data_IF_446331202493
#
_entry.id   IF_446331202493
#
_cell.length_a   1.000
_cell.length_b   1.000
_cell.length_c   1.000
_cell.angle_alpha   90.00
_cell.angle_beta   90.00
_cell.angle_gamma   90.00
#
_symmetry.space_group_name_H-M   'P 1'
#
loop_
_entity.id
_entity.type
_entity.pdbx_description
1 polymer ?
#
# COMPACT_ATOMS: atom_id res chain seq x y z
N UNK A 1 9.32 -6.72 1.47
CA UNK A 1 10.42 -5.90 1.69
C UNK A 1 11.08 -5.59 2.96
N UNK A 2 12.29 -4.91 2.90
CA UNK A 2 13.30 -4.53 4.01
C UNK A 2 12.88 -2.79 4.15
N UNK A 3 13.07 -2.74 5.42
CA UNK A 3 12.75 -1.52 6.36
C UNK A 3 13.65 -0.89 6.11
N UNK A 4 13.76 0.15 5.86
CA UNK A 4 14.46 1.45 5.65
C UNK A 4 15.05 1.32 3.93
N UNK A 5 13.85 1.30 2.84
CA UNK A 5 14.30 0.82 1.77
C UNK A 5 13.50 1.82 0.97
N UNK A 6 13.07 1.50 -0.38
CA UNK A 6 12.13 2.56 -1.19
C UNK A 6 11.79 1.63 -1.86
N UNK A 7 11.31 0.86 -1.72
CA UNK A 7 10.62 -0.41 -2.88
C UNK A 7 9.27 0.47 -3.50
N UNK A 8 8.63 0.09 -4.52
CA UNK A 8 7.47 0.27 -5.24
C UNK A 8 6.73 -0.98 -4.99
N UNK A 9 5.71 -1.00 -4.53
CA UNK A 9 4.31 -2.10 -4.42
C UNK A 9 3.58 -2.10 -5.43
N UNK A 10 3.63 -2.57 -6.24
CA UNK A 10 2.89 -2.82 -7.89
C UNK A 10 1.31 -3.80 -7.40
N UNK A 11 0.12 -3.32 -7.31
CA UNK A 11 -0.91 -3.82 -7.25
C UNK A 11 -1.42 -4.27 -8.71
N UNK A 12 -2.21 -5.44 -9.03
CA UNK A 12 -3.26 -5.76 -10.20
C UNK A 12 -4.50 -5.80 -9.35
N UNK A 13 -5.01 -5.21 -9.73
CA UNK A 13 -6.59 -4.75 -9.80
C UNK A 13 -7.39 -5.82 -10.66
N UNK A 14 -8.93 -5.75 -10.57
CA UNK A 14 -9.82 -6.56 -11.26
C UNK A 14 -10.72 -5.64 -12.06
N UNK A 15 -10.65 -4.34 -11.71
CA UNK A 15 -11.16 -3.54 -12.26
C UNK A 15 -10.39 -1.87 -12.51
N UNK A 16 -10.75 -1.30 -13.42
CA UNK A 16 -10.39 0.30 -13.40
C UNK A 16 -10.38 1.32 -12.77
N UNK A 17 -9.45 1.95 -12.39
CA UNK A 17 -9.23 2.90 -11.00
C UNK A 17 -9.19 3.98 -11.21
N UNK A 18 -8.97 4.08 -12.81
CA UNK A 18 -8.75 5.69 -13.20
C UNK A 18 -9.46 6.57 -12.79
N UNK A 19 -10.60 6.12 -12.90
CA UNK A 19 -11.82 7.28 -12.41
C UNK A 19 -12.32 6.81 -10.94
N UNK A 20 -11.42 6.85 -10.22
CA UNK A 20 -12.03 6.52 -8.63
C UNK A 20 -11.73 7.78 -7.73
N UNK A 21 -12.67 8.50 -7.62
CA UNK A 21 -13.22 9.65 -6.61
C UNK A 21 -12.01 9.33 -5.11
N UNK A 22 -11.84 8.24 -4.76
CA UNK A 22 -11.28 7.98 -3.42
C UNK A 22 -10.84 6.77 -3.56
N UNK A 23 -9.11 6.83 -3.19
CA UNK A 23 -8.62 5.51 -2.68
C UNK A 23 -7.95 5.47 -1.92
N UNK A 24 -7.70 4.50 -1.33
CA UNK A 24 -7.06 4.35 0.32
C UNK A 24 -5.98 2.72 -0.13
N UNK A 25 -5.10 2.61 0.14
CA UNK A 25 -4.18 1.55 0.48
C UNK A 25 -3.58 1.36 2.02
N UNK A 26 -4.38 0.16 2.83
CA UNK A 26 -4.12 0.34 4.16
C UNK A 26 -3.51 -0.89 4.15
N UNK A 27 -2.60 -0.73 4.64
CA UNK A 27 -1.09 -1.55 5.53
C UNK A 27 -1.36 -1.96 6.90
N UNK A 28 -1.66 -3.07 7.32
CA UNK A 28 -2.02 -3.66 8.76
C UNK A 28 -0.87 -4.37 9.16
N UNK A 29 -0.24 -4.67 9.86
CA UNK A 29 0.38 -5.63 10.89
C UNK A 29 0.73 -5.18 12.38
N UNK A 30 0.11 -6.82 12.97
CA UNK A 30 0.19 -6.80 14.66
C UNK A 30 -1.29 -6.66 14.53
N UNK A 31 -2.54 -6.63 13.73
CA UNK A 31 -4.05 -6.22 14.06
C UNK A 31 -3.82 -4.72 13.97
N UNK A 32 -3.37 -3.90 13.39
CA UNK A 32 -2.84 -2.09 13.98
C UNK A 32 -2.87 -1.78 12.21
N UNK A 33 -3.91 -1.10 12.01
CA UNK A 33 -3.44 -0.10 10.80
C UNK A 33 -1.72 0.98 10.94
N UNK A 34 -0.76 0.37 10.30
CA UNK A 34 0.52 1.06 10.60
C UNK A 34 0.84 2.26 9.15
N UNK A 35 0.06 1.83 8.10
CA UNK A 35 1.05 3.13 6.74
C UNK A 35 -0.79 2.95 6.24
N UNK A 36 -0.99 3.74 5.86
CA UNK A 36 -2.47 4.45 4.75
C UNK A 36 -1.42 5.32 3.50
N UNK A 37 -2.07 5.30 2.25
CA UNK A 37 -1.89 5.49 1.13
C UNK A 37 -3.30 6.62 0.68
N UNK A 38 -3.31 7.52 0.48
CA UNK A 38 -4.11 8.02 -0.47
C UNK A 38 -4.37 7.75 -1.74
N UNK A 39 -5.28 8.68 -2.63
CA UNK A 39 -5.51 8.77 -4.23
C UNK A 39 -3.99 9.68 -4.44
N UNK A 40 -3.55 10.40 -4.07
CA UNK A 40 -2.80 11.38 -3.87
C UNK A 40 -1.32 11.15 -4.17
N UNK A 41 -1.05 9.99 -3.57
CA UNK A 41 0.06 9.33 -2.95
C UNK A 41 0.31 8.15 -3.93
N UNK A 42 -0.12 7.73 -4.92
CA UNK A 42 0.08 6.40 -5.80
C UNK A 42 -0.15 7.01 -7.02
N UNK A 43 0.36 5.74 -7.68
CA UNK A 43 0.01 6.32 -9.66
C UNK A 43 -0.97 5.25 -10.01
N UNK A 44 -2.10 5.13 -10.37
CA UNK A 44 -2.97 4.62 -11.29
C UNK A 44 -2.48 4.18 -12.70
N UNK A 45 -2.53 3.48 -13.58
CA UNK A 45 -2.97 3.19 -14.72
C UNK A 45 -3.13 1.94 -15.04
N UNK A 46 -4.98 2.19 -15.34
CA UNK A 46 -6.22 1.28 -15.50
C UNK A 46 -6.36 0.42 -14.22
N UNK A 47 -6.03 -0.89 -14.28
CA UNK A 47 -6.29 -1.84 -13.23
C UNK A 47 -4.92 -2.13 -12.41
N UNK A 48 -3.72 -1.16 -12.34
CA UNK A 48 -2.97 -1.20 -12.04
C UNK A 48 -2.41 -0.11 -10.63
N UNK A 49 -2.17 -0.06 -9.32
CA UNK A 49 -1.66 0.85 -8.88
C UNK A 49 -0.72 0.80 -8.35
N UNK A 50 0.50 1.51 -7.98
CA UNK A 50 1.97 1.53 -7.94
C UNK A 50 2.13 2.26 -6.93
N UNK A 51 2.54 2.31 -5.68
CA UNK A 51 2.88 2.74 -4.80
C UNK A 51 4.81 2.59 -4.30
N UNK A 52 4.76 3.95 -4.14
CA UNK A 52 6.37 4.53 -3.73
C UNK A 52 6.63 4.26 -2.32
N UNK A 53 7.05 4.34 -1.59
CA UNK A 53 7.15 3.84 -0.54
C UNK A 53 8.59 4.43 -0.04
N UNK A 54 9.05 5.40 0.86
CA UNK A 54 9.93 5.98 0.96
C UNK A 54 10.90 5.74 2.31
N UNK A 55 11.64 5.65 2.68
CA UNK A 55 12.65 4.82 3.80
C UNK A 55 11.74 4.78 5.50
N UNK A 56 11.22 5.98 5.24
CA UNK A 56 10.41 6.66 6.31
C UNK A 56 9.39 5.95 6.40
N UNK A 57 8.35 5.43 5.25
CA UNK A 57 7.42 4.90 5.17
C UNK A 57 7.60 2.94 5.50
N UNK A 58 8.83 2.62 5.26
CA UNK A 58 9.33 1.63 5.44
C UNK A 58 9.44 0.96 6.93
N UNK A 59 10.41 2.10 7.45
CA UNK A 59 10.63 2.33 8.94
C UNK A 59 9.51 1.78 9.90
N UNK A 60 8.50 2.25 9.78
CA UNK A 60 7.39 2.33 10.29
C UNK A 60 6.70 0.55 10.30
N UNK A 61 7.07 0.11 9.90
CA UNK A 61 6.81 -1.72 9.77
C UNK A 61 7.86 -2.57 10.67
N UNK A 62 7.86 -3.22 11.22
CA UNK A 62 8.30 -4.11 12.13
C UNK A 62 8.77 -5.35 10.86
N UNK A 63 9.61 -6.30 11.41
CA UNK A 63 9.66 -7.65 11.40
C UNK A 63 8.34 -8.37 10.78
N UNK A 64 8.02 -9.18 10.00
CA UNK A 64 6.93 -10.40 9.70
C UNK A 64 5.90 -10.07 8.67
N UNK A 65 4.62 -10.58 8.96
CA UNK A 65 3.57 -10.19 7.90
C UNK A 65 2.95 -8.72 7.85
N UNK A 66 2.72 -8.39 6.73
CA UNK A 66 1.70 -7.24 6.59
C UNK A 66 0.82 -7.73 5.41
N UNK A 67 -0.36 -7.25 5.92
CA UNK A 67 -1.87 -7.32 4.96
C UNK A 67 -2.23 -5.92 4.70
N UNK A 68 -2.52 -5.92 3.32
CA UNK A 68 -2.79 -5.00 2.90
C UNK A 68 -3.78 -4.95 2.09
N UNK A 69 -4.98 -4.25 1.73
CA UNK A 69 -6.09 -3.77 1.18
C UNK A 69 -6.26 -2.72 0.45
N UNK A 70 -6.76 -2.25 -0.98
CA UNK A 70 -6.86 -1.37 -1.75
C UNK A 70 -8.66 -1.11 -1.48
N UNK A 71 -9.28 -0.09 -0.93
CA UNK A 71 -10.51 0.50 -1.45
C UNK A 71 -10.49 1.59 -1.94
N UNK A 72 -11.60 1.54 -3.04
CA UNK A 72 -11.74 2.92 -3.96
C UNK A 72 -13.62 3.18 -3.90
N UNK A 73 -13.77 3.96 -4.39
CA UNK A 73 -15.09 5.00 -4.33
C UNK A 73 -15.15 5.28 -5.91
N UNK A 74 -15.97 5.26 -6.82
CA UNK A 74 -15.93 6.41 -7.82
C UNK A 74 -17.55 7.23 -7.69
N UNK A 75 -17.31 8.39 -8.55
CA UNK A 75 -18.06 9.35 -9.04
C UNK A 75 -19.77 9.00 -8.98
N UNK A 76 -20.31 7.52 -9.39
CA UNK A 76 -21.84 7.54 -9.49
C UNK A 76 -22.53 6.40 -7.52
N UNK A 77 -21.08 6.77 -6.90
CA UNK A 77 -21.05 6.13 -5.54
C UNK A 77 -20.92 4.70 -5.18
N UNK A 78 -20.05 3.68 -6.18
CA UNK A 78 -20.15 2.30 -5.81
C UNK A 78 -18.32 2.75 -5.17
N UNK A 79 -18.90 1.63 -4.59
CA UNK A 79 -17.35 1.23 -4.08
C UNK A 79 -16.59 -0.25 -3.92
N UNK A 80 -15.65 -0.41 -3.89
CA UNK A 80 -14.82 -1.65 -3.94
C UNK A 80 -13.68 -1.75 -3.04
N UNK A 81 -13.40 -3.48 -2.86
CA UNK A 81 -12.22 -3.47 -1.62
C UNK A 81 -11.38 -4.69 -2.86
N UNK A 82 -10.38 -4.30 -2.65
CA UNK A 82 -9.82 -6.04 -3.48
C UNK A 82 -9.66 -6.94 -2.16
N UNK A 83 -9.27 -8.15 -2.73
CA UNK A 83 -9.12 -8.96 -1.45
C UNK A 83 -7.51 -8.80 -0.62
N UNK A 84 -7.63 -9.47 0.34
CA UNK A 84 -6.45 -9.41 1.32
C UNK A 84 -5.47 -9.83 0.83
N UNK A 85 -4.28 -8.64 0.63
CA UNK A 85 -2.76 -9.37 0.22
C UNK A 85 -1.83 -9.26 1.32
N UNK A 86 -0.86 -10.48 1.12
CA UNK A 86 -0.03 -10.38 1.87
C UNK A 86 1.32 -10.38 1.80
N UNK A 87 2.37 -9.92 2.57
CA UNK A 87 3.72 -10.09 1.98
C UNK A 87 4.10 -9.77 3.90
N UNK A 88 5.52 -10.01 3.45
CA UNK A 88 6.41 -9.78 4.41
C UNK A 88 7.39 -8.37 4.28
N UNK A 89 7.79 -8.16 5.98
CA UNK A 89 8.91 -7.34 6.06
C UNK A 89 10.10 -7.69 6.87
N UNK A 90 11.45 -7.58 6.34
CA UNK A 90 12.40 -7.91 6.82
C UNK A 90 13.23 -6.98 7.39
N UNK A 91 13.99 -7.63 8.48
CA UNK A 91 14.94 -6.93 9.57
C UNK A 91 15.94 -6.50 8.38
N UNK A 92 16.93 -4.88 9.40
CA UNK A 92 17.54 -4.80 8.50
C UNK A 92 18.72 -4.30 10.21
N UNK A 93 20.12 -4.36 9.21
CA UNK A 93 21.27 -4.40 10.35
C UNK A 93 21.46 -2.86 11.00
N UNK A 94 21.49 -2.00 9.88
CA UNK A 94 21.78 -0.54 10.78
C UNK A 94 19.82 0.00 10.70
N UNK A 95 19.57 0.58 11.62
CA UNK A 95 18.26 1.21 11.87
C UNK A 95 18.81 2.71 11.19
N UNK A 96 16.78 2.95 10.62
CA UNK A 96 17.16 4.31 10.17
C UNK A 96 17.54 4.65 8.81
N UNK A 97 17.38 5.78 8.82
CA UNK A 97 17.20 6.13 6.88
C UNK A 97 18.72 6.40 6.52
N UNK A 98 19.03 5.77 4.99
CA UNK A 98 20.72 5.79 4.60
C UNK A 98 20.80 7.04 3.81
#
# INVERSE_FOLDING_TARGET
>A
MYRGTTPINIFRTDVDLTNASVLFITYKQNGKVVLEKSIDEVKIQKNIVSVYLSQKDTLIFTEGIVTIQIRAKFSDGSAIASALIRTSTYEILKDGEI
#
